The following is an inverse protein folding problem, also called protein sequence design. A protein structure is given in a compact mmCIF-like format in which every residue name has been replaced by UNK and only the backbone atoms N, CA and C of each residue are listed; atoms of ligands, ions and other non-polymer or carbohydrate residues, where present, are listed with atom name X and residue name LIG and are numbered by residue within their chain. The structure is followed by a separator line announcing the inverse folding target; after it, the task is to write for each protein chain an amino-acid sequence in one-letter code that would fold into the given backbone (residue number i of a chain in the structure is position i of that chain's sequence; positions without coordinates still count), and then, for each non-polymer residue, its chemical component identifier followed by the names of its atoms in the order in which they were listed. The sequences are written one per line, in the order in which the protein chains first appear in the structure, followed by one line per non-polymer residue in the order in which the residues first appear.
data_IF_007626123192
#
_entry.id   IF_007626123192
#
_cell.length_a   1.000
_cell.length_b   1.000
_cell.length_c   1.000
_cell.angle_alpha   90.00
_cell.angle_beta   90.00
_cell.angle_gamma   90.00
#
_symmetry.space_group_name_H-M   'P 1'
#
loop_
_entity.id
_entity.type
_entity.pdbx_description
1 polymer ?
#
# COMPACT_ATOMS: atom_id res chain seq x y z
N UNK A 1 24.87 -1.11 0.43
CA UNK A 1 25.33 -0.80 -0.97
C UNK A 1 24.61 0.17 -1.85
N UNK A 2 24.39 1.46 -2.10
CA UNK A 2 23.80 1.53 -3.23
C UNK A 2 23.47 1.12 -4.57
N UNK A 3 22.45 0.44 -4.97
CA UNK A 3 21.83 -0.28 -6.02
C UNK A 3 21.85 1.19 -7.07
N UNK A 4 22.04 0.49 -8.01
CA UNK A 4 21.61 1.62 -9.07
C UNK A 4 20.31 1.64 -9.25
N UNK A 5 19.43 2.87 -9.00
CA UNK A 5 18.11 2.81 -9.08
C UNK A 5 17.72 3.81 -10.31
N UNK A 6 18.41 3.69 -11.33
CA UNK A 6 17.82 4.27 -12.83
C UNK A 6 16.89 3.39 -13.29
N UNK A 7 15.85 3.90 -12.97
CA UNK A 7 14.11 3.04 -13.37
C UNK A 7 14.03 3.36 -15.21
N UNK A 8 14.32 2.46 -16.17
CA UNK A 8 14.05 2.00 -17.34
C UNK A 8 12.69 1.01 -17.29
N UNK A 9 11.69 1.54 -17.82
CA UNK A 9 10.58 0.91 -17.92
C UNK A 9 10.87 -0.52 -18.51
N UNK A 10 10.18 -1.31 -18.49
CA UNK A 10 10.22 -2.67 -19.41
C UNK A 10 9.23 -2.37 -20.38
N UNK A 11 10.09 -3.24 -21.14
CA UNK A 11 9.58 -2.93 -23.21
C UNK A 11 9.75 -4.18 -22.95
N UNK A 12 8.10 -4.66 -22.97
CA UNK A 12 8.10 -6.11 -23.40
C UNK A 12 7.06 -6.46 -24.54
N UNK A 13 6.99 -7.27 -25.25
CA UNK A 13 6.08 -8.49 -26.51
C UNK A 13 4.56 -8.25 -26.00
N UNK A 14 4.61 -8.89 -25.02
CA UNK A 14 3.07 -9.60 -23.71
C UNK A 14 3.24 -9.19 -22.85
N UNK A 15 2.00 -9.96 -22.11
CA UNK A 15 2.17 -9.58 -20.18
C UNK A 15 2.63 -10.82 -19.71
N UNK A 16 3.11 -11.65 -20.61
CA UNK A 16 4.14 -13.09 -19.81
C UNK A 16 5.31 -12.39 -19.27
N UNK A 17 5.73 -12.31 -20.92
CA UNK A 17 7.48 -11.42 -20.75
C UNK A 17 7.59 -9.96 -20.01
N UNK A 18 6.63 -9.51 -19.84
CA UNK A 18 6.64 -8.56 -18.90
C UNK A 18 6.36 -8.70 -17.53
N UNK A 19 5.53 -9.30 -17.04
CA UNK A 19 5.43 -9.77 -15.81
C UNK A 19 6.85 -10.56 -14.93
N UNK A 20 7.30 -11.69 -16.04
CA UNK A 20 8.60 -11.98 -15.97
C UNK A 20 9.56 -10.92 -15.64
N UNK A 21 10.01 -10.21 -16.62
CA UNK A 21 10.95 -9.00 -16.41
C UNK A 21 10.70 -7.99 -14.84
N UNK A 22 9.03 -7.99 -14.68
CA UNK A 22 8.82 -7.32 -13.26
C UNK A 22 9.12 -8.02 -12.22
N UNK A 23 9.00 -9.38 -11.96
CA UNK A 23 9.64 -10.67 -10.84
C UNK A 23 10.92 -10.18 -10.75
N UNK A 24 11.68 -10.40 -12.18
CA UNK A 24 13.41 -10.29 -11.51
C UNK A 24 13.81 -8.65 -11.34
N UNK A 25 13.17 -7.71 -11.76
CA UNK A 25 13.41 -6.48 -11.40
C UNK A 25 13.26 -6.34 -10.06
N UNK A 26 12.29 -6.99 -9.15
CA UNK A 26 11.74 -6.89 -7.86
C UNK A 26 12.58 -7.88 -7.38
N UNK A 27 12.91 -8.95 -7.59
CA UNK A 27 14.28 -9.96 -6.82
C UNK A 27 15.14 -9.19 -6.41
N UNK A 28 15.87 -8.39 -7.70
CA UNK A 28 17.08 -7.50 -7.73
C UNK A 28 16.48 -6.23 -6.85
N UNK A 29 15.77 -5.49 -6.81
CA UNK A 29 15.46 -4.74 -5.71
C UNK A 29 15.19 -4.76 -4.40
N UNK A 30 14.52 -6.01 -4.30
CA UNK A 30 14.92 -6.76 -2.85
C UNK A 30 15.37 -7.54 -2.02
N UNK A 31 16.71 -7.78 -3.23
CA UNK A 31 17.80 -8.47 -2.79
C UNK A 31 18.65 -8.23 -1.16
N UNK A 32 18.69 -9.03 -0.46
CA UNK A 32 18.82 -8.74 1.14
C UNK A 32 17.94 -7.84 1.78
N UNK A 33 16.93 -7.66 1.47
CA UNK A 33 16.51 -6.55 2.24
C UNK A 33 15.27 -7.37 2.84
N UNK A 34 15.26 -7.22 4.32
CA UNK A 34 14.09 -8.16 5.25
C UNK A 34 13.14 -7.17 5.79
N UNK A 35 13.34 -5.93 5.33
CA UNK A 35 12.65 -4.82 6.62
C UNK A 35 11.13 -5.05 5.89
N UNK A 36 9.94 -4.99 6.52
CA UNK A 36 9.04 -5.26 5.35
C UNK A 36 8.34 -4.19 5.15
N UNK A 37 8.25 -2.93 5.17
CA UNK A 37 7.83 -1.41 5.31
C UNK A 37 8.74 -0.98 4.02
N UNK A 38 9.67 -1.30 4.11
CA UNK A 38 10.64 -1.24 3.02
C UNK A 38 10.59 -1.96 1.50
N UNK A 39 10.22 -3.74 2.25
CA UNK A 39 9.88 -4.80 0.86
C UNK A 39 8.29 -3.84 0.10
N UNK A 40 7.87 -4.23 1.25
CA UNK A 40 6.16 -3.67 0.40
C UNK A 40 6.38 -1.94 -0.20
N UNK A 41 6.81 -1.29 0.10
CA UNK A 41 7.05 -0.14 -0.23
C UNK A 41 6.97 -0.06 -1.65
N UNK A 42 8.33 -0.67 -1.97
CA UNK A 42 9.31 -0.62 -3.26
C UNK A 42 8.43 -1.78 -4.21
N UNK A 43 7.88 -2.57 -3.99
CA UNK A 43 7.00 -3.35 -4.42
C UNK A 43 5.64 -2.78 -5.08
N UNK A 44 4.92 -1.74 -4.08
CA UNK A 44 3.80 -1.30 -4.59
C UNK A 44 4.45 -0.20 -5.44
N UNK A 45 5.46 0.96 -5.30
CA UNK A 45 5.99 1.41 -6.25
C UNK A 45 6.37 1.25 -7.88
N UNK A 46 7.03 -0.29 -7.40
CA UNK A 46 7.53 -0.63 -8.46
C UNK A 46 6.77 -1.30 -9.49
N UNK A 47 5.30 -2.20 -8.89
CA UNK A 47 4.34 -2.45 -9.35
C UNK A 47 3.49 -1.29 -9.97
N UNK A 48 3.37 -0.27 -9.52
CA UNK A 48 2.46 1.10 -9.86
C UNK A 48 3.19 1.25 -11.06
N UNK A 49 4.43 1.76 -11.01
CA UNK A 49 4.97 2.26 -11.97
C UNK A 49 5.35 1.82 -13.55
N UNK A 50 5.90 0.46 -13.47
CA UNK A 50 5.98 -0.71 -14.47
C UNK A 50 4.12 -1.02 -15.35
N UNK A 51 3.19 -1.42 -14.70
CA UNK A 51 2.20 -1.02 -14.68
C UNK A 51 2.15 -0.41 -15.93
N UNK A 52 1.32 1.43 -14.54
CA UNK A 52 1.38 2.68 -15.81
C UNK A 52 2.07 2.72 -17.04
N UNK A 53 3.72 2.41 -17.15
CA UNK A 53 4.25 2.54 -18.20
C UNK A 53 4.00 1.59 -18.77
N UNK A 54 3.61 0.70 -19.24
CA UNK A 54 3.49 -0.65 -19.94
C UNK A 54 2.58 -0.32 -21.60
N UNK A 55 2.86 -0.51 -22.22
CA UNK A 55 2.58 -0.75 -23.60
C UNK A 55 0.85 -1.09 -23.38
N UNK A 56 0.79 -1.94 -22.59
CA UNK A 56 -0.59 -2.70 -22.62
C UNK A 56 -1.64 -1.50 -21.64
N UNK A 57 -2.54 -2.26 -22.11
CA UNK A 57 -4.00 -1.49 -21.63
C UNK A 57 -3.86 -0.87 -20.22
N UNK A 58 -3.16 -1.23 -19.31
CA UNK A 58 -2.85 -0.28 -18.37
C UNK A 58 -2.43 1.15 -18.25
N UNK A 59 -2.31 1.56 -19.13
CA UNK A 59 -1.47 2.67 -19.25
C UNK A 59 -2.13 4.15 -18.86
N UNK A 60 -2.07 4.63 -17.91
CA UNK A 60 -2.26 5.53 -17.14
C UNK A 60 -3.42 5.43 -16.19
N UNK A 61 -4.04 4.06 -16.42
CA UNK A 61 -5.56 3.84 -15.79
C UNK A 61 -5.25 3.24 -14.21
N UNK A 62 -3.93 2.64 -14.05
CA UNK A 62 -3.77 2.35 -12.58
C UNK A 62 -3.93 2.89 -11.62
N UNK A 63 -4.98 3.60 -10.65
CA UNK A 63 -4.96 4.69 -10.15
C UNK A 63 -4.58 4.23 -8.44
N UNK A 64 -4.28 2.67 -8.00
CA UNK A 64 -4.59 2.44 -6.66
C UNK A 64 -3.33 1.50 -7.15
N UNK A 65 -2.38 0.62 -6.20
CA UNK A 65 -1.59 -0.37 -5.98
C UNK A 65 -1.27 -0.13 -4.68
N UNK A 66 -1.17 -1.36 -4.02
CA UNK A 66 -0.73 -1.72 -2.48
C UNK A 66 -1.18 -2.79 -1.77
N UNK A 67 -0.92 -2.52 -0.73
CA UNK A 67 -1.25 -3.74 0.30
C UNK A 67 -2.08 -3.66 1.45
N UNK A 68 -2.74 -5.28 1.80
CA UNK A 68 -3.28 -4.91 3.20
C UNK A 68 -2.96 -6.23 3.94
N UNK A 69 -2.75 -6.01 4.95
CA UNK A 69 -1.90 -7.02 5.93
C UNK A 69 -2.85 -7.37 7.13
N UNK A 70 -2.97 -8.70 7.41
CA UNK A 70 -3.93 -9.43 8.09
C UNK A 70 -3.90 -8.45 9.96
N UNK A 71 -4.57 -7.99 10.52
CA UNK A 71 -4.71 -7.63 11.80
C UNK A 71 -3.90 -8.55 12.73
N UNK A 72 -2.86 -8.24 13.52
CA UNK A 72 -2.10 -9.48 14.12
C UNK A 72 -3.20 -9.20 15.27
N UNK A 73 -3.67 -7.74 15.75
CA UNK A 73 -4.50 -7.79 16.79
C UNK A 73 -6.33 -8.13 17.11
N UNK A 74 -6.62 -8.40 15.54
CA UNK A 74 -7.70 -8.92 15.05
C UNK A 74 -7.80 -9.60 13.51
N UNK A 75 -7.63 -10.55 14.01
CA UNK A 75 -7.74 -11.47 12.83
C UNK A 75 -8.61 -11.67 11.81
N UNK A 76 -9.99 -10.79 11.98
CA UNK A 76 -11.14 -10.21 11.37
C UNK A 76 -10.88 -9.26 10.36
N UNK A 77 -9.81 -8.57 10.38
CA UNK A 77 -9.54 -7.40 9.48
C UNK A 77 -8.29 -7.59 8.84
N UNK A 78 -8.61 -6.69 7.83
CA UNK A 78 -6.76 -6.49 7.04
C UNK A 78 -6.59 -5.11 7.47
N UNK A 79 -5.46 -4.22 7.77
CA UNK A 79 -5.03 -2.73 7.87
C UNK A 79 -4.25 -2.48 6.71
N UNK A 80 -4.54 -1.47 6.05
CA UNK A 80 -3.78 -0.68 5.31
C UNK A 80 -2.36 -0.66 5.56
N UNK A 81 -1.18 -1.05 4.22
CA UNK A 81 -0.11 -0.83 4.46
C UNK A 81 0.50 0.15 3.19
N UNK A 82 1.75 -0.42 3.03
CA UNK A 82 2.18 0.24 1.70
C UNK A 82 1.85 0.74 0.57
N UNK A 83 1.44 2.08 -0.49
CA UNK A 83 0.65 2.00 -1.44
C UNK A 83 1.02 2.94 -2.25
N UNK A 84 0.90 2.68 -3.52
CA UNK A 84 0.51 4.17 -4.35
C UNK A 84 -0.88 4.64 -4.95
N UNK A 85 -1.26 5.87 -4.78
CA UNK A 85 -1.96 5.88 -4.86
C UNK A 85 -2.92 7.31 -3.80
N UNK A 86 -3.80 7.67 -4.13
CA UNK A 86 -4.82 8.47 -2.96
C UNK A 86 -5.39 7.82 -2.40
N UNK A 87 -5.29 8.62 -0.57
CA UNK A 87 -5.71 7.91 0.30
C UNK A 87 -7.34 6.97 0.11
N UNK A 88 -7.06 5.29 1.25
CA UNK A 88 -7.87 4.81 0.95
C UNK A 88 -8.33 4.28 2.40
N UNK A 89 -9.08 3.00 2.27
CA UNK A 89 -9.71 2.28 3.68
C UNK A 89 -8.44 2.12 4.51
N UNK A 90 -8.25 2.41 5.71
CA UNK A 90 -7.59 2.16 6.97
C UNK A 90 -7.77 0.71 7.53
N UNK A 91 -9.15 -0.01 7.34
CA UNK A 91 -9.76 -0.90 7.73
C UNK A 91 -10.50 -1.65 6.68
N UNK A 92 -10.27 -3.09 6.33
CA UNK A 92 -11.50 -3.94 5.92
C UNK A 92 -11.81 -5.07 6.51
N UNK A 93 -12.68 -5.62 6.88
CA UNK A 93 -13.25 -6.63 7.65
C UNK A 93 -13.13 -7.90 6.60
N UNK A 94 -12.89 -8.97 6.50
CA UNK A 94 -12.58 -10.66 6.07
C UNK A 94 -14.13 -10.63 5.73
N UNK A 95 -14.69 -11.13 4.39
CA UNK A 95 -15.51 -11.82 3.55
C UNK A 95 -16.14 -10.07 3.11
N UNK A 96 -15.68 -9.19 3.48
CA UNK A 96 -16.81 -7.87 2.64
C UNK A 96 -15.75 -7.24 1.57
N UNK A 97 -16.37 -6.40 0.67
CA UNK A 97 -15.42 -5.84 -0.59
C UNK A 97 -14.59 -6.89 -1.09
N UNK A 98 -14.05 -6.38 -2.55
CA UNK A 98 -13.17 -7.41 -3.32
C UNK A 98 -11.60 -7.96 -2.26
N UNK A 99 -11.53 -6.73 -1.61
CA UNK A 99 -10.26 -6.90 -0.71
C UNK A 99 -10.55 -8.26 0.26
N UNK A 100 -11.19 -8.19 1.16
CA UNK A 100 -11.53 -9.14 2.11
C UNK A 100 -12.62 -10.58 1.47
N UNK A 101 -13.19 -10.26 0.48
CA UNK A 101 -13.39 -11.41 -0.36
C UNK A 101 -12.05 -12.74 -0.63
N UNK A 102 -11.15 -11.65 -1.63
CA UNK A 102 -9.69 -12.63 -2.00
C UNK A 102 -9.29 -12.70 -0.83
N UNK A 103 -8.86 -12.16 0.80
CA UNK A 103 -8.56 -12.87 1.71
C UNK A 103 -9.38 -13.42 2.54
N UNK A 104 -10.80 -13.84 2.54
CA UNK A 104 -11.41 -15.05 3.24
C UNK A 104 -11.10 -16.54 1.73
N UNK A 105 -11.41 -16.49 0.97
CA UNK A 105 -11.16 -17.52 -0.13
C UNK A 105 -9.68 -17.84 -0.32
N UNK A 106 -8.67 -17.05 0.17
CA UNK A 106 -7.16 -16.94 -0.06
C UNK A 106 -7.02 -17.80 -1.75
N UNK A 107 -7.50 -16.78 -2.58
CA UNK A 107 -7.82 -16.77 -3.93
C UNK A 107 -7.74 -15.56 -4.60
N UNK A 108 -7.10 -15.35 -6.27
CA UNK A 108 -7.14 -14.14 -6.62
C UNK A 108 -8.75 -13.90 -7.26
N UNK A 109 -9.17 -12.68 -6.95
CA UNK A 109 -10.60 -11.59 -6.90
C UNK A 109 -10.12 -11.11 -8.50
N UNK A 110 -10.46 -11.19 -9.30
CA UNK A 110 -11.00 -10.46 -10.93
C UNK A 110 -11.85 -9.69 -10.55
N UNK A 111 -12.11 -8.45 -10.81
CA UNK A 111 -13.71 -7.68 -10.81
C UNK A 111 -13.47 -6.88 -12.06
N UNK A 112 -14.36 -6.91 -12.97
CA UNK A 112 -14.15 -5.92 -14.36
C UNK A 112 -14.74 -5.12 -14.07
N UNK A 113 -15.85 -5.27 -13.57
CA UNK A 113 -16.57 -3.45 -12.98
C UNK A 113 -16.93 -3.94 -11.27
N UNK A 114 -16.56 -2.88 -10.39
CA UNK A 114 -16.42 -2.85 -9.26
C UNK A 114 -17.72 -2.61 -8.71
N UNK A 115 -19.00 -1.77 -9.33
CA UNK A 115 -19.98 -1.40 -9.61
C UNK A 115 -21.41 -2.13 -9.54
N UNK A 116 -20.69 -3.16 -10.02
CA UNK A 116 -21.40 -4.96 -10.28
C UNK A 116 -21.36 -5.78 -9.14
N UNK A 117 -20.25 -5.77 -8.66
CA UNK A 117 -19.36 -6.36 -7.39
C UNK A 117 -20.74 -6.35 -5.74
N UNK A 118 -21.33 -7.50 -5.48
CA UNK A 118 -21.87 -7.74 -4.61
C UNK A 118 -21.03 -7.00 -3.22
N UNK A 119 -21.90 -6.37 -2.25
CA UNK A 119 -20.87 -5.76 -0.89
C UNK A 119 -19.70 -5.03 -1.13
N UNK A 120 -19.44 -4.27 -2.31
CA UNK A 120 -18.53 -3.57 -2.65
C UNK A 120 -18.52 -2.44 -1.85
N UNK A 121 -16.68 -2.11 -0.95
CA UNK A 121 -16.68 -1.28 -0.47
C UNK A 121 -15.91 -0.04 -0.91
N UNK A 122 -16.70 1.14 -2.19
CA UNK A 122 -15.90 2.02 -2.41
C UNK A 122 -14.81 2.97 -1.71
N UNK A 123 -13.12 2.95 -1.82
CA UNK A 123 -12.97 3.64 -1.09
C UNK A 123 -11.88 4.49 -2.28
N UNK A 124 -12.14 4.14 -2.82
CA UNK A 124 -11.78 5.11 -4.57
C UNK A 124 -13.03 5.38 -5.48
N UNK A 125 -13.70 6.50 -5.45
CA UNK A 125 -14.57 6.96 -6.43
C UNK A 125 -14.42 6.53 -7.73
N UNK A 126 -13.14 6.74 -8.12
CA UNK A 126 -12.28 6.90 -9.22
C UNK A 126 -12.33 5.39 -9.83
N UNK A 127 -12.22 3.96 -9.13
CA UNK A 127 -11.86 2.59 -9.00
C UNK A 127 -13.29 2.12 -10.05
N UNK A 128 -13.16 1.69 -11.63
CA UNK A 128 -14.39 0.63 -12.04
C UNK A 128 -13.27 -0.29 -12.47
N UNK A 129 -12.19 -1.04 -12.19
CA UNK A 129 -12.10 -2.69 -12.26
C UNK A 129 -11.03 -2.84 -11.11
N UNK A 130 -10.88 -4.04 -10.65
CA UNK A 130 -10.07 -3.99 -9.27
C UNK A 130 -9.46 -5.78 -9.64
N UNK A 131 -8.35 -5.70 -9.00
CA UNK A 131 -7.89 -7.18 -8.88
C UNK A 131 -6.89 -7.61 -7.92
N UNK A 132 -7.04 -8.55 -6.81
CA UNK A 132 -6.97 -8.65 -5.25
C UNK A 132 -6.14 -10.13 -5.46
N UNK A 133 -5.08 -10.11 -5.32
CA UNK A 133 -4.12 -11.27 -4.92
C UNK A 133 -3.82 -11.56 -3.33
N UNK A 134 -4.22 -12.37 -2.99
CA UNK A 134 -3.60 -13.29 -1.39
C UNK A 134 -2.14 -13.38 -1.45
N UNK A 135 -1.44 -12.64 -0.39
CA UNK A 135 -0.51 -13.22 -0.28
C UNK A 135 -0.45 -13.92 0.90
N UNK A 136 0.09 -15.83 0.97
CA UNK A 136 0.04 -16.64 1.87
C UNK A 136 0.98 -16.97 2.16
N UNK A 137 1.44 -17.36 3.52
CA UNK A 137 2.56 -18.32 3.62
C UNK A 137 2.40 -19.85 2.88
N UNK A 138 3.91 -20.19 2.56
CA UNK A 138 3.49 -21.69 1.57
C UNK A 138 3.97 -22.68 2.30
N UNK A 139 4.73 -22.39 3.65
CA UNK A 139 4.82 -23.54 4.73
C UNK A 139 3.23 -23.48 5.83
N UNK A 140 2.57 -22.80 6.03
CA UNK A 140 1.89 -22.82 6.83
C UNK A 140 0.21 -22.42 6.66
N UNK A 141 -0.23 -22.07 5.23
CA UNK A 141 -0.88 -22.11 4.32
C UNK A 141 -1.72 -20.46 4.81
N UNK A 142 -1.45 -19.70 5.71
CA UNK A 142 -2.05 -18.64 6.32
C UNK A 142 -1.78 -17.57 5.70
N UNK A 143 -2.84 -16.84 5.39
CA UNK A 143 -2.71 -15.47 4.99
C UNK A 143 -2.26 -14.20 5.92
N UNK A 144 -1.21 -13.56 4.74
CA UNK A 144 -0.60 -12.84 5.57
C UNK A 144 -0.81 -11.04 5.37
N UNK A 145 -1.22 -10.72 3.84
CA UNK A 145 -1.90 -9.79 3.28
C UNK A 145 -2.60 -10.17 2.07
N UNK A 146 -2.59 -8.90 1.54
CA UNK A 146 -3.53 -8.98 -0.17
C UNK A 146 -2.79 -7.98 -0.52
N UNK A 147 -2.41 -8.43 -2.16
CA UNK A 147 -2.31 -7.08 -2.67
C UNK A 147 -3.44 -6.77 -3.54
N UNK A 148 -3.86 -5.28 -3.47
CA UNK A 148 -4.69 -4.67 -3.92
C UNK A 148 -4.48 -3.84 -5.09
N UNK A 149 -5.14 -3.93 -6.33
CA UNK A 149 -4.82 -2.96 -7.77
C UNK A 149 -6.35 -2.37 -8.19
N UNK A 150 -6.00 -0.96 -8.44
CA UNK A 150 -7.15 -0.45 -9.03
C UNK A 150 -7.05 0.02 -10.32
N UNK A 151 -8.07 0.64 -10.83
CA UNK A 151 -7.96 0.92 -12.46
C UNK A 151 -8.98 1.67 -12.50
N UNK A 152 -8.84 3.02 -13.16
CA UNK A 152 -10.14 3.52 -13.26
C UNK A 152 -10.54 2.96 -15.00
N UNK A 153 -10.68 2.28 -15.07
CA UNK A 153 -11.21 1.32 -16.84
C UNK A 153 -11.61 0.27 -16.16
N UNK A 154 -12.87 -0.10 -17.21
CA UNK A 154 -13.50 -1.18 -17.12
C UNK A 154 -12.49 -2.67 -17.44
N UNK A 155 -12.66 -3.74 -17.27
CA UNK A 155 -11.94 -4.86 -17.33
C UNK A 155 -10.21 -4.55 -17.89
N UNK A 156 -9.96 -3.73 -16.90
CA UNK A 156 -8.08 -3.53 -17.11
C UNK A 156 -7.61 -4.77 -17.19
N UNK A 157 -7.52 -5.44 -15.74
CA UNK A 157 -7.31 -6.84 -15.41
C UNK A 157 -8.42 -7.40 -16.35
N UNK A 158 -6.67 -9.25 -16.53
CA UNK A 158 -7.58 -10.28 -17.16
C UNK A 158 -6.53 -11.41 -15.99
N UNK A 159 -6.91 -12.51 -17.07
CA UNK A 159 -6.32 -13.63 -16.63
C UNK A 159 -4.53 -13.86 -16.44
N UNK A 160 -4.46 -13.52 -17.57
CA UNK A 160 -2.53 -13.47 -17.69
C UNK A 160 -2.17 -12.41 -16.60
N UNK A 161 -2.99 -11.32 -16.43
CA UNK A 161 -2.57 -10.26 -14.80
C UNK A 161 -2.18 -11.24 -13.89
N UNK A 162 -3.44 -11.89 -13.47
CA UNK A 162 -3.47 -12.85 -12.50
C UNK A 162 -2.55 -14.11 -12.19
N UNK A 163 -2.42 -14.82 -13.25
CA UNK A 163 -0.98 -15.63 -13.27
C UNK A 163 0.23 -14.41 -13.65
N UNK A 164 0.61 -13.55 -13.89
CA UNK A 164 2.11 -12.89 -13.68
C UNK A 164 1.90 -12.49 -11.83
N UNK A 165 1.39 -11.83 -11.81
CA UNK A 165 1.12 -11.36 -10.36
C UNK A 165 0.99 -12.40 -9.29
N UNK A 166 0.52 -13.21 -9.43
CA UNK A 166 0.50 -14.80 -8.91
C UNK A 166 1.80 -14.98 -8.06
N UNK A 167 2.64 -14.83 -9.57
CA UNK A 167 4.21 -15.08 -9.06
C UNK A 167 5.15 -13.89 -7.94
N UNK A 168 4.34 -12.59 -8.69
CA UNK A 168 5.11 -11.59 -7.73
C UNK A 168 4.12 -12.06 -5.89
N UNK A 169 3.33 -12.40 -5.92
CA UNK A 169 2.86 -11.68 -4.73
C UNK A 169 3.57 -13.57 -3.76
N UNK A 170 3.72 -14.91 -4.73
CA UNK A 170 4.44 -16.06 -4.11
C UNK A 170 5.84 -15.91 -3.86
N UNK A 171 6.51 -14.79 -4.40
CA UNK A 171 8.00 -14.15 -4.13
C UNK A 171 7.72 -13.11 -3.03
N UNK A 172 6.72 -12.74 -3.07
CA UNK A 172 7.03 -11.50 -1.60
C UNK A 172 6.41 -12.15 -0.51
N UNK A 173 5.63 -13.05 -0.61
CA UNK A 173 5.50 -14.40 0.24
C UNK A 173 6.97 -15.18 1.29
N UNK A 174 7.86 -15.14 0.38
CA UNK A 174 9.45 -15.67 1.05
C UNK A 174 9.99 -14.54 1.80
N UNK A 175 10.09 -13.65 1.28
CA UNK A 175 10.59 -12.41 1.25
C UNK A 175 9.79 -12.10 2.59
N UNK A 176 8.79 -11.84 2.73
CA UNK A 176 7.78 -11.70 4.27
C UNK A 176 8.51 -12.44 5.35
N UNK A 177 8.49 -13.81 5.60
CA UNK A 177 8.27 -15.27 6.27
C UNK A 177 9.64 -14.65 7.19
N UNK A 178 11.13 -13.70 6.70
CA UNK A 178 12.16 -13.68 7.21
C UNK A 178 11.84 -12.49 8.49
N UNK A 179 10.22 -11.84 7.87
CA UNK A 179 9.86 -10.64 8.76
C UNK A 179 8.83 -10.69 9.45
N UNK A 180 7.90 -11.70 9.74
CA UNK A 180 7.06 -12.28 10.48
C UNK A 180 7.51 -11.74 12.10
N UNK A 181 8.68 -11.94 11.97
CA UNK A 181 9.46 -12.29 13.57
C UNK A 181 10.06 -10.40 13.95
N UNK A 182 9.90 -9.30 12.98
CA UNK A 182 10.06 -8.11 13.31
C UNK A 182 8.71 -6.94 13.80
N UNK A 183 7.51 -7.56 13.05
CA UNK A 183 6.19 -7.12 14.02
C UNK A 183 5.75 -7.04 15.44
N UNK A 184 6.21 -8.16 15.77
CA UNK A 184 6.73 -8.55 17.32
C UNK A 184 7.55 -7.80 18.51
N UNK A 185 8.41 -6.80 17.64
CA UNK A 185 9.42 -5.99 18.13
C UNK A 185 9.17 -4.49 17.93
N UNK A 186 7.54 -4.21 17.18
CA UNK A 186 7.84 -3.10 17.29
C UNK A 186 6.55 -2.57 18.19
N UNK A 187 6.04 -3.42 18.81
CA UNK A 187 4.77 -3.28 19.69
C UNK A 187 5.55 -3.67 21.43
N UNK A 188 7.07 -3.73 21.65
CA UNK A 188 7.71 -3.79 22.91
C UNK A 188 8.09 -1.90 22.96
N UNK A 189 8.10 -0.97 21.92
CA UNK A 189 8.96 0.02 21.91
C UNK A 189 7.77 0.86 22.08
N UNK A 190 6.65 1.05 21.74
CA UNK A 190 5.34 2.06 21.98
C UNK A 190 5.26 2.59 23.50
N UNK A 191 6.15 1.96 24.23
CA UNK A 191 5.73 2.10 25.50
C UNK A 191 7.09 3.53 25.82
N UNK A 192 7.98 3.83 24.91
CA UNK A 192 9.08 4.79 25.28
C UNK A 192 8.58 6.23 24.41
N UNK A 193 7.31 5.75 23.63
CA UNK A 193 6.89 7.26 22.81
C UNK A 193 5.96 7.87 23.93
N UNK A 194 6.48 8.14 25.40
CA UNK A 194 5.77 9.68 25.80
C UNK A 194 5.49 10.63 24.37
N UNK A 195 3.99 10.44 24.47
CA UNK A 195 3.09 11.43 23.53
C UNK A 195 3.58 13.11 24.35
N UNK A 196 4.36 13.49 23.75
CA UNK A 196 4.54 15.00 23.73
C UNK A 196 2.95 15.56 23.81
N UNK A 197 2.66 15.66 25.35
CA UNK A 197 1.36 16.15 25.34
C UNK A 197 1.59 17.58 25.52
N UNK A 198 0.56 17.63 23.72
CA UNK A 198 0.43 19.34 22.95
C UNK A 198 -0.08 20.53 25.06
N UNK A 199 0.81 21.51 24.78
CA UNK A 199 1.04 22.88 25.63
C UNK A 199 -0.60 22.59 26.06
N UNK A 200 -0.97 22.59 27.36
CA UNK A 200 -2.12 22.82 27.58
C UNK A 200 -2.41 24.34 27.08
N UNK A 201 -3.44 24.50 26.75
CA UNK A 201 -4.00 25.84 26.59
C UNK A 201 -4.05 26.43 28.22
N UNK A 202 -3.26 27.61 28.32
CA UNK A 202 -3.46 28.07 29.84
C UNK A 202 -4.47 29.49 29.75
N UNK A 203 -6.04 28.86 30.17
CA UNK A 203 -6.84 29.74 30.23
C UNK A 203 -6.65 30.75 31.40
N UNK A 204 -5.25 30.68 31.72
CA UNK A 204 -5.27 32.18 32.66
C UNK A 204 -3.61 32.98 32.22
N UNK A 205 -4.05 33.69 30.94
CA UNK A 205 -3.08 34.44 29.95
C UNK A 205 -4.21 35.26 29.77
N UNK A 206 -5.11 35.69 30.87
CA UNK A 206 -5.97 37.42 30.37
C UNK A 206 -5.65 37.94 31.57
N UNK A 207 -4.93 39.40 31.61
CA UNK A 207 -4.98 40.53 32.35
C UNK A 207 -3.35 40.74 32.27
N UNK A 208 -2.32 40.15 31.89
CA UNK A 208 -1.00 40.64 32.66
C UNK A 208 -0.16 41.31 31.28
N UNK A 209 -0.27 41.21 29.91
CA UNK A 209 0.91 41.13 28.84
C UNK A 209 0.23 42.21 27.90
N UNK A 210 -0.99 42.90 27.89
CA UNK A 210 -1.67 44.23 26.83
C UNK A 210 -1.06 45.39 27.21
N UNK A 211 0.00 45.59 28.26
CA UNK A 211 0.66 46.80 28.16
C UNK A 211 2.19 46.98 28.00
N UNK A 212 2.67 46.86 27.31
CA UNK A 212 4.02 46.90 27.33
C UNK A 212 4.37 46.75 25.81
N UNK A 213 3.81 46.46 24.34
CA UNK A 213 4.84 46.33 23.67
C UNK A 213 4.14 46.28 22.39
N UNK A 214 3.09 47.87 22.68
CA UNK A 214 2.11 48.59 21.08
C UNK A 214 2.45 50.12 21.19
N UNK A 215 3.52 50.33 21.68
CA UNK A 215 4.05 51.83 21.37
C UNK A 215 5.23 52.03 20.34
N UNK A 216 5.61 51.37 19.96
CA UNK A 216 7.21 51.29 18.89
C UNK A 216 7.30 51.08 17.72
N UNK A 217 6.40 50.87 16.46
CA UNK A 217 6.22 50.58 15.16
C UNK A 217 5.96 51.39 14.53
N UNK A 218 5.17 52.63 14.98
CA UNK A 218 4.67 53.58 14.26
C UNK A 218 5.23 55.34 14.72
N UNK A 219 6.24 55.24 14.01
CA UNK A 219 7.12 56.44 14.03
C UNK A 219 8.77 56.38 13.34
N UNK A 220 8.55 56.34 12.00
CA UNK A 220 9.54 56.65 11.46
C UNK A 220 9.46 57.21 9.85
N UNK A 221 8.46 57.91 9.84
CA UNK A 221 8.40 59.08 8.20
C UNK A 221 9.10 60.19 8.22
N UNK A 222 10.14 60.51 8.58
CA UNK A 222 10.34 61.77 8.02
C UNK A 222 11.83 61.95 7.65
#
# INVERSE_FOLDING_TARGET
MVQDTTHKPISAAGKAEFYSELLIKLEALLEGITNPVTVLSNAAALVHHELNSSSFKYKDSVNWSGFYYLDKTNSKFLILGPFQGKVACTRIKIGTGVCGTAAENKKPCLVPNVHEFEGHITCDSNSISELVLPIVDPSSEKLLAVLDLDSSTLSSFDEEDVLGLEQIVKFLATVSEQTTNLAANYDSDVSTLQVVKAARFDENIGESLINSTLVNVFNSQT
#
